data_IF_388955983949
#
_entry.id   IF_388955983949
#
_cell.length_a   1.000
_cell.length_b   1.000
_cell.length_c   1.000
_cell.angle_alpha   90.00
_cell.angle_beta   90.00
_cell.angle_gamma   90.00
#
_symmetry.space_group_name_H-M   'P 1'
#
loop_
_entity.id
_entity.type
_entity.pdbx_description
1 polymer ?
#
# COMPACT_ATOMS: atom_id res chain seq x y z
N UNK A 1 -42.29 23.01 -14.74
CA UNK A 1 -41.37 22.41 -14.50
C UNK A 1 -40.05 22.55 -13.80
N UNK A 2 -39.34 22.19 -12.65
CA UNK A 2 -38.05 22.94 -12.75
C UNK A 2 -37.46 21.20 -12.76
N UNK A 3 -36.41 21.19 -14.16
CA UNK A 3 -35.81 19.91 -14.42
C UNK A 3 -34.89 20.04 -13.06
N UNK A 4 -34.68 19.78 -12.41
CA UNK A 4 -33.98 18.91 -11.29
C UNK A 4 -33.07 17.70 -11.67
N UNK A 5 -32.53 18.20 -12.86
CA UNK A 5 -31.39 16.94 -13.25
C UNK A 5 -29.94 16.88 -11.86
N UNK A 6 -30.20 15.88 -11.65
CA UNK A 6 -28.60 15.53 -10.40
C UNK A 6 -27.78 15.63 -11.47
N UNK A 7 -26.98 16.95 -11.16
CA UNK A 7 -25.51 17.14 -11.77
C UNK A 7 -24.91 15.76 -10.95
N UNK A 8 -24.75 14.78 -11.10
CA UNK A 8 -23.66 13.93 -11.50
C UNK A 8 -22.30 14.31 -11.60
N UNK A 9 -21.54 15.37 -11.30
CA UNK A 9 -20.25 15.85 -11.79
C UNK A 9 -19.23 14.31 -12.08
N UNK A 10 -18.94 14.28 -13.41
CA UNK A 10 -18.23 13.28 -13.06
C UNK A 10 -16.70 13.54 -12.49
N UNK A 11 -16.38 12.97 -11.60
CA UNK A 11 -15.32 13.01 -10.84
C UNK A 11 -14.04 12.25 -11.32
N UNK A 12 -12.63 12.25 -11.66
CA UNK A 12 -11.58 11.21 -12.10
C UNK A 12 -11.53 9.91 -10.88
N UNK A 13 -11.07 9.08 -11.43
CA UNK A 13 -10.65 7.96 -10.41
C UNK A 13 -9.12 8.47 -9.66
N UNK A 14 -8.36 9.21 -9.71
CA UNK A 14 -7.71 10.54 -8.61
C UNK A 14 -8.19 10.58 -7.80
N UNK A 15 -9.37 11.57 -8.29
CA UNK A 15 -10.01 12.51 -7.34
C UNK A 15 -10.87 11.64 -6.21
N UNK A 16 -11.43 10.50 -6.51
CA UNK A 16 -12.63 9.66 -5.90
C UNK A 16 -11.22 8.68 -4.67
N UNK A 17 -10.01 8.41 -5.08
CA UNK A 17 -8.94 7.77 -4.58
C UNK A 17 -8.76 8.88 -3.70
N UNK A 18 -8.08 10.15 -3.91
CA UNK A 18 -7.67 11.10 -2.77
C UNK A 18 -8.97 10.92 -1.82
N UNK A 19 -10.35 11.28 -1.95
CA UNK A 19 -11.44 11.69 -1.22
C UNK A 19 -11.29 10.24 -0.43
N UNK A 20 -11.16 9.13 -0.86
CA UNK A 20 -11.49 7.60 0.02
C UNK A 20 -9.96 7.97 1.28
N UNK A 21 -9.11 8.51 0.59
CA UNK A 21 -7.91 8.46 1.66
C UNK A 21 -8.43 9.29 2.46
N UNK A 22 -9.01 10.40 2.56
CA UNK A 22 -9.22 11.37 3.54
C UNK A 22 -10.53 10.85 4.09
N UNK A 23 -11.57 10.43 3.69
CA UNK A 23 -12.72 9.86 4.47
C UNK A 23 -12.01 8.90 5.81
N UNK A 24 -10.75 8.65 5.71
CA UNK A 24 -9.80 7.80 6.64
C UNK A 24 -8.74 8.09 7.51
N UNK A 25 -8.62 9.91 7.39
CA UNK A 25 -8.30 10.83 8.37
C UNK A 25 -8.61 10.90 9.37
N UNK A 26 -7.31 10.63 10.55
CA UNK A 26 -8.04 10.87 11.98
C UNK A 26 -7.72 12.28 12.69
N UNK A 27 -8.04 12.46 14.07
CA UNK A 27 -8.31 13.67 14.41
C UNK A 27 -6.91 14.28 14.96
N UNK A 28 -5.70 12.98 15.33
CA UNK A 28 -4.02 13.28 14.92
C UNK A 28 -3.41 13.45 13.87
N UNK A 29 -4.26 13.83 12.55
CA UNK A 29 -3.66 14.00 11.15
C UNK A 29 -3.00 12.48 10.82
N UNK A 30 -3.42 11.49 11.12
CA UNK A 30 -2.81 10.19 11.27
C UNK A 30 -4.03 9.21 10.12
N UNK A 31 -3.71 8.52 9.66
CA UNK A 31 -4.45 7.86 8.75
C UNK A 31 -4.37 5.99 8.42
N UNK A 32 -5.96 5.80 8.61
CA UNK A 32 -6.58 4.53 8.65
C UNK A 32 -6.33 4.18 10.24
N UNK A 33 -5.41 2.63 10.43
CA UNK A 33 -5.44 2.10 11.68
C UNK A 33 -4.12 1.93 12.11
N UNK A 34 -3.55 2.11 11.07
CA UNK A 34 -1.54 1.59 11.31
C UNK A 34 -0.74 2.93 10.84
N UNK A 35 0.42 3.00 11.33
CA UNK A 35 1.67 3.62 10.88
C UNK A 35 1.56 3.61 9.47
N UNK A 36 1.93 1.99 8.59
CA UNK A 36 1.63 2.10 7.70
C UNK A 36 0.35 2.47 6.55
N UNK A 37 -0.55 2.41 6.93
CA UNK A 37 -1.67 3.20 6.24
C UNK A 37 -1.16 5.05 6.37
N UNK A 38 -1.20 5.42 7.18
CA UNK A 38 -0.52 6.70 7.34
C UNK A 38 0.65 6.92 6.40
N UNK A 39 2.12 6.32 6.78
CA UNK A 39 2.88 5.94 5.09
C UNK A 39 2.34 6.04 4.07
N UNK A 40 1.47 5.51 3.95
CA UNK A 40 1.04 5.21 2.12
C UNK A 40 0.33 6.33 1.80
N UNK A 41 -0.95 6.65 3.00
CA UNK A 41 -2.00 7.93 2.67
C UNK A 41 -0.76 9.14 2.29
N UNK A 42 0.60 9.36 2.88
CA UNK A 42 0.75 10.29 3.22
C UNK A 42 1.61 10.45 1.63
N UNK A 43 2.28 9.14 1.28
CA UNK A 43 3.03 9.38 -0.23
C UNK A 43 2.12 9.55 -1.15
N UNK A 44 0.91 8.70 -1.41
CA UNK A 44 -0.35 9.38 -2.36
C UNK A 44 -0.26 11.04 -2.55
N UNK A 45 -0.89 11.75 -1.37
CA UNK A 45 -1.06 12.87 -0.79
C UNK A 45 0.11 13.52 -1.64
N UNK A 46 1.34 13.03 -0.94
CA UNK A 46 2.66 14.41 -1.24
C UNK A 46 2.47 13.87 -3.04
N UNK A 47 2.54 13.40 -3.42
CA UNK A 47 2.98 12.74 -5.24
C UNK A 47 1.80 13.66 -5.77
N UNK A 48 0.32 13.59 -5.47
CA UNK A 48 -0.66 14.56 -6.09
C UNK A 48 -0.53 16.21 -5.40
N UNK A 49 0.12 16.49 -4.99
CA UNK A 49 0.56 17.43 -3.99
C UNK A 49 -0.73 18.26 -3.44
N UNK A 50 -2.04 16.93 -2.99
CA UNK A 50 -3.28 17.00 -2.33
C UNK A 50 -3.47 17.15 -1.01
N UNK A 51 -2.29 17.74 -0.44
CA UNK A 51 -2.37 18.36 1.09
C UNK A 51 -3.35 18.88 1.37
N UNK A 52 -4.34 20.05 0.76
CA UNK A 52 -5.58 20.71 1.02
C UNK A 52 -6.80 20.43 -0.07
N UNK A 53 -7.50 19.76 0.13
CA UNK A 53 -8.40 19.31 -0.90
C UNK A 53 -10.32 20.09 -0.38
N UNK A 54 -10.79 20.42 -1.53
CA UNK A 54 -11.98 20.54 -1.54
C UNK A 54 -12.84 19.79 -1.61
N UNK A 55 -13.72 18.85 -0.66
CA UNK A 55 -14.73 17.85 -0.86
C UNK A 55 -16.20 18.30 -1.12
N UNK A 56 -16.88 18.19 -2.67
CA UNK A 56 -18.27 18.84 -2.86
C UNK A 56 -18.67 18.32 -1.04
N UNK A 57 -20.12 19.20 -1.03
CA UNK A 57 -20.21 19.35 0.24
C UNK A 57 -19.91 19.02 1.44
N UNK A 58 -18.67 18.54 1.75
CA UNK A 58 -17.45 18.59 2.79
C UNK A 58 -17.32 19.57 3.24
N UNK A 59 -16.35 19.99 5.00
CA UNK A 59 -15.37 21.11 5.22
C UNK A 59 -14.21 20.55 4.22
N UNK A 60 -13.25 21.97 4.00
CA UNK A 60 -12.14 21.40 3.48
C UNK A 60 -11.36 20.42 4.50
N UNK A 61 -10.52 19.23 3.76
CA UNK A 61 -9.72 18.53 4.38
C UNK A 61 -8.20 18.65 4.05
N UNK A 62 -7.46 18.70 5.45
CA UNK A 62 -6.01 19.50 4.81
C UNK A 62 -5.47 18.27 5.87
N UNK A 63 -4.11 18.09 5.18
CA UNK A 63 -2.89 17.63 6.21
C UNK A 63 -2.50 18.93 7.03
N UNK A 64 -2.59 18.96 8.34
CA UNK A 64 -2.06 19.79 9.16
C UNK A 64 -0.36 18.77 9.39
N UNK A 65 0.52 20.03 8.37
CA UNK A 65 2.19 18.47 8.70
C UNK A 65 2.80 19.02 9.48
N UNK A 66 3.06 19.38 10.33
CA UNK A 66 3.50 20.06 11.54
C UNK A 66 2.94 19.50 13.01
N UNK A 67 1.57 18.98 12.85
CA UNK A 67 0.78 18.81 14.04
C UNK A 67 0.97 16.82 13.73
N UNK A 68 0.96 16.41 11.98
CA UNK A 68 1.37 14.62 12.40
C UNK A 68 3.35 14.64 12.37
N UNK A 69 3.74 15.66 12.11
CA UNK A 69 5.25 15.35 12.33
C UNK A 69 5.71 15.59 14.46
N UNK A 70 4.62 16.38 14.82
CA UNK A 70 4.98 16.10 16.49
C UNK A 70 4.22 14.82 16.34
N UNK A 71 2.95 14.76 16.03
CA UNK A 71 2.20 13.02 16.56
C UNK A 71 3.73 11.73 16.06
N UNK A 72 3.92 11.81 15.41
CA UNK A 72 5.33 10.59 14.84
C UNK A 72 6.24 10.85 15.33
N UNK A 73 6.80 11.73 15.36
CA UNK A 73 7.97 12.11 16.99
C UNK A 73 7.84 11.79 18.43
N UNK A 74 6.83 12.20 18.82
CA UNK A 74 6.38 11.62 20.02
C UNK A 74 5.85 9.89 20.48
N UNK A 75 5.38 9.11 19.23
CA UNK A 75 5.14 7.98 19.02
C UNK A 75 6.10 7.25 18.92
N UNK A 76 7.41 7.56 18.02
CA UNK A 76 8.74 7.08 18.06
C UNK A 76 9.59 7.26 19.58
N UNK A 77 9.32 8.24 20.21
CA UNK A 77 9.89 8.60 21.59
C UNK A 77 9.36 7.64 22.68
N UNK A 78 7.97 7.83 22.21
CA UNK A 78 7.44 5.99 23.55
C UNK A 78 7.68 4.76 23.44
N UNK A 79 7.80 4.35 21.88
CA UNK A 79 8.55 3.18 22.00
C UNK A 79 9.71 3.47 22.60
N UNK A 80 10.77 4.15 23.10
CA UNK A 80 12.30 4.12 23.52
C UNK A 80 11.62 4.10 25.14
N UNK A 81 11.17 4.96 25.10
CA UNK A 81 10.74 5.45 26.63
C UNK A 81 10.24 4.19 27.33
N UNK A 82 9.13 3.34 26.90
CA UNK A 82 8.78 2.42 27.23
C UNK A 82 9.22 1.05 27.41
N UNK A 83 10.49 1.19 25.77
CA UNK A 83 11.44 0.11 25.77
C UNK A 83 10.45 -1.05 24.98
N UNK A 84 9.43 -0.79 24.32
CA UNK A 84 8.48 -2.04 24.04
C UNK A 84 8.76 -1.04 22.42
N UNK A 85 10.18 -1.45 21.54
CA UNK A 85 10.65 -1.19 20.45
C UNK A 85 9.78 -2.09 19.26
N UNK A 86 8.90 -1.40 17.89
CA UNK A 86 8.51 -1.82 16.91
C UNK A 86 9.61 -1.29 15.61
N UNK A 87 10.30 -2.09 15.03
CA UNK A 87 11.07 -1.24 14.03
C UNK A 87 10.39 -1.50 12.69
N UNK A 88 9.06 -2.57 12.75
CA UNK A 88 8.09 -1.62 11.75
C UNK A 88 8.06 -0.73 11.62
N UNK A 89 6.75 -0.38 12.96
CA UNK A 89 6.62 1.41 12.88
C UNK A 89 7.16 1.99 12.86
N UNK A 90 8.63 2.27 13.72
CA UNK A 90 9.58 3.01 13.41
C UNK A 90 10.12 3.24 11.49
N UNK A 91 10.08 2.20 10.97
CA UNK A 91 10.36 2.62 9.97
C UNK A 91 8.80 3.21 8.80
N UNK A 92 7.90 3.18 9.06
CA UNK A 92 6.60 3.49 8.85
C UNK A 92 6.69 4.83 9.06
N UNK A 93 7.08 5.17 9.92
CA UNK A 93 7.20 6.52 10.95
C UNK A 93 8.33 7.46 10.30
N UNK A 94 9.38 7.04 10.40
CA UNK A 94 10.23 7.62 9.65
C UNK A 94 10.48 7.93 8.05
N UNK A 95 9.59 6.88 7.53
CA UNK A 95 8.65 6.97 6.06
C UNK A 95 8.23 8.26 5.71
N UNK A 96 7.06 8.56 6.65
CA UNK A 96 6.03 9.69 6.51
C UNK A 96 7.23 10.81 6.77
N UNK A 97 7.67 11.20 8.02
CA UNK A 97 8.54 12.13 8.38
C UNK A 97 9.63 12.26 7.56
N UNK A 98 10.19 11.41 6.49
CA UNK A 98 11.35 12.02 5.44
C UNK A 98 10.23 12.43 3.77
N UNK A 99 8.68 12.02 4.06
CA UNK A 99 8.04 11.96 3.03
C UNK A 99 7.51 13.72 2.76
N UNK A 100 7.29 14.12 4.46
CA UNK A 100 7.04 15.40 4.75
C UNK A 100 7.64 16.30 4.17
N UNK A 101 9.10 15.99 4.86
CA UNK A 101 9.95 16.81 5.01
C UNK A 101 11.42 16.05 4.96
N UNK A 102 12.58 16.50 4.73
CA UNK A 102 13.94 16.24 5.05
C UNK A 102 14.00 15.51 6.49
N UNK A 103 14.17 14.87 6.73
CA UNK A 103 14.52 13.81 8.10
C UNK A 103 15.02 14.65 8.95
N UNK A 104 16.45 15.56 8.38
CA UNK A 104 17.31 15.85 9.01
C UNK A 104 16.93 17.30 9.65
N UNK A 105 15.59 17.81 9.32
CA UNK A 105 14.33 18.87 10.07
C UNK A 105 13.75 18.19 10.94
N UNK A 106 13.10 16.76 10.44
CA UNK A 106 11.93 16.28 11.02
C UNK A 106 12.37 15.78 12.40
N UNK A 107 13.53 14.91 12.36
CA UNK A 107 13.91 13.86 13.85
C UNK A 107 14.78 14.73 14.76
N UNK A 108 14.66 14.47 15.57
CA UNK A 108 15.74 15.40 16.92
C UNK A 108 16.86 14.53 16.94
N UNK A 109 17.91 15.13 17.37
CA UNK A 109 19.19 14.19 17.26
C UNK A 109 19.95 13.30 17.79
N UNK A 110 18.67 13.30 19.51
CA UNK A 110 19.11 12.23 20.20
C UNK A 110 18.14 11.07 19.96
N UNK A 111 17.24 11.43 19.70
CA UNK A 111 16.39 10.08 18.87
C UNK A 111 16.92 9.24 17.98
N UNK A 112 17.38 9.96 17.07
CA UNK A 112 18.16 9.62 15.75
C UNK A 112 19.03 8.92 16.26
N UNK A 113 19.83 9.06 17.40
CA UNK A 113 21.15 8.87 17.71
C UNK A 113 20.69 7.19 18.64
N UNK A 114 19.41 7.20 19.50
CA UNK A 114 18.75 6.53 20.21
C UNK A 114 18.39 5.30 18.73
N UNK A 115 17.75 5.49 18.02
CA UNK A 115 17.24 4.82 17.00
C UNK A 115 18.60 3.77 16.40
N UNK A 116 19.58 4.70 16.07
CA UNK A 116 20.84 3.75 15.70
C UNK A 116 21.54 3.31 16.48
N UNK A 117 21.57 3.65 17.53
CA UNK A 117 22.33 2.80 18.59
C UNK A 117 21.24 1.10 18.60
N UNK A 118 20.34 1.35 18.74
CA UNK A 118 19.06 0.16 18.82
C UNK A 118 19.16 -0.51 17.45
N UNK A 119 19.81 -0.07 17.18
CA UNK A 119 19.77 -1.13 15.37
C UNK A 119 21.23 -1.91 15.24
N UNK A 120 22.43 -0.94 15.91
CA UNK A 120 23.61 -1.58 15.93
C UNK A 120 23.39 -3.00 17.29
N UNK A 121 22.64 -3.37 17.93
CA UNK A 121 22.34 -3.61 18.83
C UNK A 121 21.79 -4.72 18.46
N UNK A 122 20.80 -4.95 17.02
CA UNK A 122 20.34 -6.03 16.55
C UNK A 122 21.06 -6.56 15.43
N UNK A 123 22.02 -5.90 14.82
CA UNK A 123 22.82 -7.23 13.74
C UNK A 123 23.27 -8.60 14.23
N UNK A 124 23.39 -8.97 13.62
CA UNK A 124 23.92 -10.53 13.47
C UNK A 124 24.94 -10.92 12.91
N UNK A 125 25.95 -11.70 13.60
CA UNK A 125 27.17 -12.26 13.82
C UNK A 125 27.44 -12.76 12.72
N UNK A 126 26.23 -13.70 11.96
CA UNK A 126 26.63 -14.28 10.59
C UNK A 126 26.06 -13.28 9.58
N UNK A 127 25.56 -12.09 9.91
CA UNK A 127 24.85 -11.23 8.69
C UNK A 127 23.63 -11.19 8.98
N UNK A 128 22.75 -9.92 8.36
CA UNK A 128 21.36 -9.60 8.40
C UNK A 128 20.87 -9.27 10.02
N UNK A 129 19.67 -8.32 10.43
CA UNK A 129 19.22 -8.37 11.48
C UNK A 129 18.24 -8.64 12.22
N UNK A 130 18.18 -8.99 13.30
CA UNK A 130 17.01 -9.86 14.26
C UNK A 130 16.41 -8.64 14.29
N UNK A 131 14.88 -8.57 14.67
CA UNK A 131 13.54 -8.14 14.83
C UNK A 131 13.80 -7.52 16.08
N UNK A 132 14.37 -7.74 16.85
CA UNK A 132 14.97 -6.99 18.25
C UNK A 132 16.03 -7.29 18.56
N UNK A 133 16.36 -6.38 19.80
CA UNK A 133 18.17 -6.67 20.04
C UNK A 133 18.35 -7.80 21.19
N UNK A 134 17.58 -8.73 21.21
CA UNK A 134 16.98 -9.69 22.38
C UNK A 134 16.88 -11.00 21.62
N UNK A 135 16.94 -10.96 20.58
CA UNK A 135 17.23 -12.15 19.54
C UNK A 135 18.07 -12.41 19.08
N UNK A 136 18.57 -13.58 18.77
CA UNK A 136 19.51 -13.91 17.92
C UNK A 136 19.75 -14.51 16.87
N UNK A 137 18.42 -14.52 15.92
CA UNK A 137 18.10 -14.86 15.00
C UNK A 137 18.07 -13.48 13.65
N UNK A 138 18.78 -13.58 12.71
CA UNK A 138 18.16 -12.52 11.76
C UNK A 138 17.19 -13.26 10.80
N UNK A 139 15.86 -12.24 10.21
CA UNK A 139 14.94 -12.73 9.67
C UNK A 139 15.45 -11.76 8.25
N UNK A 140 14.72 -11.66 6.90
CA UNK A 140 14.64 -11.50 5.96
C UNK A 140 13.89 -10.03 5.90
N UNK A 141 12.61 -10.52 6.75
CA UNK A 141 11.94 -8.98 7.14
C UNK A 141 11.87 -7.84 7.55
N UNK A 142 13.09 -8.48 9.24
CA UNK A 142 13.68 -6.89 9.77
C UNK A 142 14.92 -6.90 9.14
N UNK A 143 15.36 -7.70 8.51
CA UNK A 143 17.02 -7.15 7.66
C UNK A 143 16.65 -6.22 6.25
N UNK A 144 15.28 -6.40 5.91
CA UNK A 144 14.85 -5.53 4.83
C UNK A 144 14.53 -3.98 5.35
N UNK A 145 13.78 -4.14 6.38
CA UNK A 145 13.11 -2.34 7.25
C UNK A 145 14.38 -2.04 7.70
N UNK A 146 14.95 -2.89 8.83
CA UNK A 146 16.20 -1.85 8.91
C UNK A 146 17.58 -1.23 8.19
N UNK A 147 17.74 -1.93 7.04
CA UNK A 147 18.13 -1.36 5.82
C UNK A 147 17.54 -0.24 5.53
N UNK A 148 16.25 -0.48 4.66
CA UNK A 148 15.70 1.20 4.37
C UNK A 148 15.73 2.17 5.58
N UNK A 149 15.61 1.71 7.26
CA UNK A 149 15.95 2.74 8.14
C UNK A 149 17.02 3.70 8.03
N UNK A 150 18.22 2.66 7.92
CA UNK A 150 19.24 3.25 7.78
C UNK A 150 19.78 4.18 6.78
N UNK A 151 18.92 3.40 5.78
CA UNK A 151 18.97 4.36 4.13
C UNK A 151 17.94 5.67 4.27
N UNK A 152 17.16 5.55 4.95
CA UNK A 152 16.08 6.82 4.96
C UNK A 152 17.21 8.20 5.85
N UNK A 153 17.71 7.57 6.86
CA UNK A 153 18.60 8.31 8.33
C UNK A 153 19.78 9.04 7.89
N UNK A 154 20.09 8.21 6.23
CA UNK A 154 21.37 8.19 6.05
C UNK A 154 22.89 7.97 6.47
N UNK A 155 22.48 6.77 7.30
CA UNK A 155 23.51 6.20 8.27
C UNK A 155 24.25 4.81 7.33
N UNK A 156 25.32 4.61 7.58
CA UNK A 156 25.99 3.97 6.90
C UNK A 156 25.31 2.65 7.01
N UNK A 157 25.40 1.51 6.42
CA UNK A 157 25.54 0.11 6.73
C UNK A 157 26.58 -0.80 7.21
N UNK A 158 27.39 -1.14 8.11
CA UNK A 158 28.64 -1.71 7.87
C UNK A 158 28.45 -3.31 7.84
N UNK A 159 29.44 -3.45 7.48
CA UNK A 159 29.90 -5.01 6.92
C UNK A 159 28.75 -5.35 5.75
N UNK A 160 28.35 -4.75 4.96
CA UNK A 160 27.71 -4.88 3.63
C UNK A 160 27.56 -6.18 3.26
N UNK A 161 29.01 -6.70 2.84
CA UNK A 161 29.14 -7.95 2.24
C UNK A 161 28.92 -9.00 3.11
N UNK A 162 28.99 -8.82 4.24
CA UNK A 162 28.32 -9.99 5.49
C UNK A 162 26.62 -10.05 5.21
N UNK A 163 26.30 -8.86 5.41
CA UNK A 163 24.55 -8.98 5.37
C UNK A 163 24.21 -9.33 3.90
N UNK A 164 25.11 -9.58 2.57
CA UNK A 164 24.59 -9.80 1.44
C UNK A 164 24.72 -11.30 1.57
N UNK A 165 25.74 -11.81 1.63
CA UNK A 165 25.98 -13.40 1.87
C UNK A 165 24.85 -14.21 2.94
N UNK A 166 24.84 -13.26 3.86
CA UNK A 166 23.16 -13.84 4.65
C UNK A 166 22.20 -13.77 3.34
N UNK A 167 21.72 -12.79 2.69
CA UNK A 167 20.89 -12.59 2.09
C UNK A 167 20.66 -13.93 1.07
N UNK A 168 21.78 -14.19 0.40
CA UNK A 168 22.14 -15.24 -0.43
C UNK A 168 21.83 -16.25 -0.17
N UNK A 169 22.24 -16.48 0.98
CA UNK A 169 22.47 -18.24 1.65
C UNK A 169 20.97 -18.30 2.24
N UNK A 170 19.90 -17.44 2.00
CA UNK A 170 18.38 -18.10 2.10
C UNK A 170 17.82 -18.31 1.15
N UNK A 171 18.60 -18.36 -0.04
CA UNK A 171 17.79 -18.94 -1.05
C UNK A 171 17.32 -20.01 -1.24
N UNK A 172 16.40 -20.72 -1.54
CA UNK A 172 15.84 -21.95 -2.05
C UNK A 172 15.97 -22.59 -2.86
N UNK A 173 15.62 -24.23 -3.52
CA UNK A 173 15.70 -24.62 -4.57
C UNK A 173 14.61 -24.10 -5.64
N UNK A 174 13.23 -23.53 -5.29
CA UNK A 174 12.71 -22.92 -6.27
C UNK A 174 13.00 -21.68 -6.64
N UNK A 175 14.06 -21.28 -6.49
CA UNK A 175 14.34 -19.49 -6.93
C UNK A 175 14.16 -18.84 -6.11
N UNK A 176 12.72 -19.06 -5.01
CA UNK A 176 12.68 -18.07 -3.90
C UNK A 176 13.59 -17.88 -3.29
N UNK A 177 13.04 -17.30 -1.94
CA UNK A 177 14.16 -16.76 -0.71
C UNK A 177 12.87 -17.15 0.34
N UNK A 178 13.49 -17.76 1.69
CA UNK A 178 13.19 -17.94 3.10
C UNK A 178 13.46 -16.78 3.83
N UNK A 179 12.50 -16.76 4.92
CA UNK A 179 12.44 -15.82 5.61
C UNK A 179 13.67 -15.93 6.64
N UNK A 180 14.62 -16.79 6.87
CA UNK A 180 16.08 -17.15 7.07
C UNK A 180 16.82 -18.76 6.04
N UNK A 181 17.71 -19.36 6.56
CA UNK A 181 18.31 -19.71 5.94
C UNK A 181 17.60 -21.50 5.81
N UNK A 182 16.38 -21.69 6.53
CA UNK A 182 15.65 -22.82 7.28
C UNK A 182 14.17 -22.83 6.56
N UNK A 183 13.93 -21.79 6.39
CA UNK A 183 12.39 -21.49 5.98
C UNK A 183 12.31 -21.67 4.53
N UNK A 184 10.89 -21.96 4.12
CA UNK A 184 10.38 -22.02 2.86
C UNK A 184 10.13 -20.96 2.12
N UNK A 185 10.76 -20.48 0.89
CA UNK A 185 9.97 -19.31 0.04
C UNK A 185 8.79 -18.88 0.54
N UNK A 186 8.74 -17.54 0.50
CA UNK A 186 7.59 -16.76 0.66
C UNK A 186 7.56 -15.60 -0.39
N UNK A 187 6.69 -14.99 -1.44
CA UNK A 187 6.39 -14.04 -2.28
C UNK A 187 6.95 -12.58 -1.74
N UNK A 188 6.57 -12.70 -0.10
CA UNK A 188 7.19 -11.16 0.47
C UNK A 188 8.93 -11.60 0.63
N UNK A 189 9.48 -12.29 1.22
CA UNK A 189 10.67 -12.59 1.60
C UNK A 189 11.78 -13.20 0.47
N UNK A 190 10.84 -13.26 -0.84
CA UNK A 190 11.90 -13.26 -2.14
C UNK A 190 12.03 -11.76 -2.95
N UNK A 191 10.85 -10.56 -2.60
CA UNK A 191 10.66 -9.98 -3.00
C UNK A 191 12.23 -9.26 -2.17
N UNK A 192 11.73 -8.83 -0.79
CA UNK A 192 12.68 -8.08 0.35
C UNK A 192 14.09 -8.71 -0.43
N UNK A 193 14.70 -9.97 -0.55
CA UNK A 193 15.90 -10.42 -1.02
C UNK A 193 16.23 -10.13 -1.95
N UNK A 194 15.54 -10.12 -3.12
CA UNK A 194 15.69 -8.82 -4.54
C UNK A 194 15.86 -7.98 -4.28
N UNK A 195 15.41 -7.35 -3.52
CA UNK A 195 15.57 -6.18 -3.41
C UNK A 195 16.66 -5.26 -2.58
N UNK A 196 16.75 -6.35 -1.71
CA UNK A 196 18.05 -5.74 -1.02
C UNK A 196 19.59 -6.26 -1.32
N UNK A 197 19.77 -6.80 -2.65
CA UNK A 197 20.35 -7.46 -3.47
C UNK A 197 20.59 -6.40 -4.39
N UNK A 198 19.51 -5.72 -5.14
CA UNK A 198 20.21 -4.93 -5.98
C UNK A 198 20.61 -3.87 -5.07
N UNK A 199 20.11 -2.90 -3.42
CA UNK A 199 20.34 -2.20 -2.85
C UNK A 199 21.82 -2.09 -2.90
N UNK A 200 22.44 -3.32 -2.28
CA UNK A 200 24.06 -3.80 -2.80
C UNK A 200 24.24 -3.94 -3.55
N UNK A 201 24.34 -3.01 -4.87
CA UNK A 201 24.60 -2.86 -5.88
C UNK A 201 24.85 -4.35 -7.00
N UNK A 202 24.35 -4.98 -6.21
CA UNK A 202 24.94 -7.10 -7.17
C UNK A 202 23.64 -7.60 -7.29
N UNK A 203 22.57 -6.97 -8.21
CA UNK A 203 21.60 -8.08 -8.79
C UNK A 203 21.80 -9.31 -9.75
N UNK A 204 22.66 -9.17 -10.29
CA UNK A 204 23.51 -9.95 -11.16
C UNK A 204 24.59 -10.91 -10.11
N UNK A 205 24.36 -11.02 -8.80
CA UNK A 205 24.88 -11.78 -7.97
C UNK A 205 24.07 -12.45 -7.32
N UNK A 206 22.41 -12.74 -7.31
CA UNK A 206 21.13 -13.80 -7.00
C UNK A 206 22.14 -14.76 -7.40
N UNK A 207 21.82 -16.26 -6.82
CA UNK A 207 22.17 -17.42 -6.46
C UNK A 207 21.56 -17.97 -8.16
N UNK A 208 20.39 -17.59 -8.69
CA UNK A 208 19.83 -17.89 -9.62
C UNK A 208 19.03 -17.10 -10.43
N UNK A 209 19.43 -16.19 -10.93
CA UNK A 209 18.82 -14.56 -11.50
C UNK A 209 17.34 -15.72 -12.48
N UNK A 210 17.19 -16.73 -13.50
CA UNK A 210 16.31 -17.72 -13.65
C UNK A 210 15.61 -17.63 -12.82
N UNK A 211 15.56 -18.80 -12.10
CA UNK A 211 14.64 -19.00 -11.35
C UNK A 211 13.94 -18.67 -10.31
N UNK A 212 14.73 -17.21 -9.81
CA UNK A 212 14.26 -16.35 -9.08
C UNK A 212 12.88 -15.56 -10.11
N UNK A 213 13.59 -15.18 -11.02
CA UNK A 213 12.49 -14.70 -12.00
C UNK A 213 10.97 -15.39 -12.24
N UNK A 214 11.69 -17.06 -12.95
CA UNK A 214 10.14 -17.46 -12.93
C UNK A 214 9.56 -18.09 -11.36
N UNK A 215 10.31 -17.98 -10.08
CA UNK A 215 9.29 -17.40 -9.12
C UNK A 215 8.33 -16.96 -9.26
N UNK A 216 8.42 -15.61 -9.10
CA UNK A 216 7.65 -14.40 -9.46
C UNK A 216 6.83 -14.83 -10.39
N UNK A 217 7.07 -15.26 -11.89
CA UNK A 217 6.15 -15.40 -13.18
C UNK A 217 5.05 -16.88 -12.78
N UNK A 218 5.62 -17.50 -11.73
CA UNK A 218 4.87 -19.05 -11.76
C UNK A 218 3.41 -18.41 -11.43
N UNK A 219 3.57 -17.31 -10.21
CA UNK A 219 2.31 -16.54 -9.84
C UNK A 219 1.24 -15.60 -10.78
N UNK A 220 1.96 -15.25 -12.24
CA UNK A 220 0.81 -14.62 -12.89
C UNK A 220 -0.14 -15.64 -13.31
N UNK A 221 -1.23 -14.77 -13.78
CA UNK A 221 -2.21 -15.26 -14.08
C UNK A 221 -2.44 -14.48 -15.56
N UNK A 222 -2.12 -15.28 -16.71
CA UNK A 222 -1.91 -15.06 -17.63
C UNK A 222 -3.01 -15.93 -18.55
N UNK A 223 -4.13 -16.44 -18.01
CA UNK A 223 -5.63 -16.67 -18.90
C UNK A 223 -6.29 -15.91 -19.28
N UNK A 224 -6.42 -15.46 -20.52
CA UNK A 224 -7.03 -13.95 -21.04
C UNK A 224 -8.75 -14.33 -20.75
N UNK A 225 -9.45 -15.66 -20.67
CA UNK A 225 -10.79 -15.89 -20.66
C UNK A 225 -10.97 -15.69 -19.15
N UNK A 226 -10.12 -15.75 -18.12
CA UNK A 226 -10.24 -15.54 -17.11
C UNK A 226 -10.20 -13.71 -16.99
N UNK A 227 -11.62 -13.48 -17.22
CA UNK A 227 -11.39 -11.91 -17.71
C UNK A 227 -11.26 -11.24 -15.92
N UNK A 228 -11.73 -11.65 -15.00
CA UNK A 228 -11.71 -11.14 -13.33
C UNK A 228 -10.11 -11.12 -12.93
N UNK A 229 -9.36 -12.08 -13.43
CA UNK A 229 -8.10 -11.67 -12.49
C UNK A 229 -6.88 -11.97 -13.49
N UNK A 230 -7.04 -11.88 -14.75
CA UNK A 230 -6.54 -11.75 -15.88
C UNK A 230 -5.18 -10.67 -15.67
N UNK A 231 -3.84 -10.70 -15.72
CA UNK A 231 -3.37 -9.60 -15.58
C UNK A 231 -2.57 -9.32 -13.46
N UNK A 232 -3.12 -9.88 -12.78
CA UNK A 232 -2.99 -9.95 -11.64
C UNK A 232 -2.16 -11.15 -11.33
N UNK A 233 -1.37 -10.97 -9.71
CA UNK A 233 -0.27 -12.43 -9.70
C UNK A 233 -1.23 -13.06 -7.93
N UNK A 234 -1.18 -14.31 -8.30
CA UNK A 234 -1.11 -14.80 -6.77
C UNK A 234 -0.35 -14.55 -5.69
N UNK A 235 -1.04 -14.71 -4.13
CA UNK A 235 -0.10 -14.69 -3.60
C UNK A 235 0.99 -16.00 -3.00
N UNK A 236 0.31 -17.06 -3.64
CA UNK A 236 1.12 -18.42 -3.20
C UNK A 236 0.19 -19.32 -4.48
N UNK A 237 0.89 -20.18 -4.80
CA UNK A 237 0.46 -21.40 -5.77
C UNK A 237 -0.87 -21.87 -5.52
N UNK A 238 -0.92 -22.05 -4.42
CA UNK A 238 -2.55 -22.28 -3.92
C UNK A 238 -3.95 -21.91 -4.20
N UNK A 239 -3.42 -20.43 -3.44
CA UNK A 239 -4.54 -19.40 -3.65
C UNK A 239 -5.38 -19.18 -4.98
N UNK A 240 -6.27 -18.68 -5.04
CA UNK A 240 -7.44 -18.69 -6.17
C UNK A 240 -7.52 -17.14 -6.66
N UNK A 241 -7.42 -16.46 -5.63
CA UNK A 241 -7.73 -14.98 -5.85
C UNK A 241 -6.00 -14.20 -5.98
N UNK A 242 -5.97 -13.19 -7.21
CA UNK A 242 -5.03 -12.20 -7.06
C UNK A 242 -5.26 -11.22 -6.09
N UNK A 243 -4.34 -10.64 -5.68
CA UNK A 243 -3.78 -9.58 -4.51
C UNK A 243 -3.10 -8.38 -5.21
N UNK A 244 -3.19 -7.26 -4.86
CA UNK A 244 -2.82 -5.91 -5.29
C UNK A 244 -1.53 -6.07 -4.50
N UNK A 245 -1.67 -6.29 -3.44
CA UNK A 245 -0.03 -6.58 -2.69
C UNK A 245 1.03 -7.67 -3.03
N UNK A 246 0.12 -8.77 -3.48
CA UNK A 246 1.33 -9.67 -4.74
C UNK A 246 1.66 -9.24 -5.83
N UNK A 247 0.43 -8.18 -6.03
CA UNK A 247 0.67 -8.06 -7.77
C UNK A 247 1.67 -6.55 -7.82
N UNK A 248 1.68 -5.77 -6.58
CA UNK A 248 3.19 -4.95 -6.49
C UNK A 248 4.40 -5.81 -5.84
N UNK A 249 4.60 -6.66 -5.20
CA UNK A 249 5.72 -7.38 -5.07
C UNK A 249 6.20 -8.03 -6.56
N UNK A 250 5.23 -8.88 -6.85
CA UNK A 250 5.97 -9.83 -7.91
C UNK A 250 6.13 -8.43 -9.06
N UNK A 251 5.51 -7.22 -9.15
CA UNK A 251 5.93 -6.47 -10.34
C UNK A 251 7.20 -5.91 -10.12
N UNK A 252 7.38 -5.48 -8.85
CA UNK A 252 9.17 -4.56 -8.57
C UNK A 252 9.78 -5.68 -8.30
N UNK A 253 9.93 -6.91 -8.15
CA UNK A 253 10.33 -8.13 -8.36
C UNK A 253 11.26 -8.43 -9.56
N UNK A 254 10.18 -8.40 -9.96
CA UNK A 254 10.39 -8.87 -11.75
C UNK A 254 10.92 -7.57 -12.31
N UNK A 255 10.85 -6.53 -12.22
CA UNK A 255 11.21 -5.29 -12.73
C UNK A 255 12.55 -5.20 -11.91
N UNK A 256 12.87 -5.22 -11.02
CA UNK A 256 14.30 -5.60 -10.78
C UNK A 256 15.52 -6.23 -11.44
N UNK A 257 14.83 -7.59 -11.89
CA UNK A 257 15.70 -8.38 -12.66
C UNK A 257 15.29 -8.00 -13.89
N UNK A 258 14.55 -8.22 -14.60
CA UNK A 258 14.40 -8.38 -16.05
C UNK A 258 12.70 -7.58 -16.65
N UNK A 259 12.58 -6.24 -16.22
CA UNK A 259 11.20 -5.38 -16.67
C UNK A 259 10.55 -5.88 -18.11
N UNK A 260 11.18 -6.31 -18.79
CA UNK A 260 10.82 -6.70 -20.36
C UNK A 260 10.13 -7.92 -20.33
N UNK A 261 9.75 -8.59 -19.20
CA UNK A 261 8.65 -9.84 -18.84
C UNK A 261 7.81 -9.20 -18.05
N UNK A 262 7.66 -8.10 -17.62
CA UNK A 262 6.17 -7.74 -17.69
C UNK A 262 4.84 -7.48 -18.36
N UNK A 263 3.84 -8.04 -17.86
CA UNK A 263 2.41 -7.66 -18.90
C UNK A 263 2.01 -6.43 -18.80
N UNK A 264 2.92 -5.13 -18.56
CA UNK A 264 2.26 -4.03 -18.38
C UNK A 264 0.50 -3.80 -18.67
N UNK A 265 0.21 -3.71 -19.68
CA UNK A 265 -1.16 -3.27 -20.36
C UNK A 265 -1.97 -4.58 -19.92
N UNK A 266 -1.83 -5.52 -19.09
CA UNK A 266 -3.30 -6.61 -18.57
C UNK A 266 -2.95 -6.26 -17.23
N UNK A 267 -1.87 -6.24 -17.02
CA UNK A 267 -1.75 -6.04 -15.02
C UNK A 267 -2.48 -4.35 -14.78
N UNK A 268 -1.83 -3.18 -15.56
CA UNK A 268 -2.42 -2.08 -15.51
C UNK A 268 -4.23 -1.90 -15.55
N UNK A 269 -4.85 -2.74 -16.41
CA UNK A 269 -6.49 -2.90 -16.43
C UNK A 269 -6.39 -3.78 -15.38
N UNK A 270 -5.71 -4.67 -14.79
CA UNK A 270 -6.66 -5.66 -14.12
C UNK A 270 -6.15 -4.70 -12.71
N UNK A 271 -5.39 -3.45 -12.37
CA UNK A 271 -5.46 -2.82 -11.00
C UNK A 271 -7.03 -2.20 -11.52
N UNK A 272 -6.65 -1.34 -12.48
CA UNK A 272 -8.08 -0.20 -12.67
C UNK A 272 -9.27 -1.04 -12.30
N UNK A 273 -9.58 -2.30 -12.58
CA UNK A 273 -10.81 -3.00 -12.37
C UNK A 273 -11.09 -2.83 -10.91
N UNK A 274 -10.47 -3.24 -9.99
CA UNK A 274 -9.74 -3.55 -8.72
C UNK A 274 -10.49 -1.99 -8.09
N UNK A 275 -11.00 -0.84 -9.14
CA UNK A 275 -11.24 0.33 -7.86
C UNK A 275 -12.47 0.38 -7.65
N UNK A 276 -13.14 0.60 -6.45
CA UNK A 276 -14.55 0.79 -6.20
C UNK A 276 -15.21 1.57 -6.33
N UNK A 277 -16.09 1.51 -7.13
CA UNK A 277 -17.29 2.37 -7.41
C UNK A 277 -18.25 2.74 -6.38
N UNK A 278 -18.32 2.14 -4.75
CA UNK A 278 -18.94 2.56 -3.78
C UNK A 278 -18.53 3.45 -3.03
N UNK A 279 -16.74 3.30 -2.93
CA UNK A 279 -16.00 4.47 -1.93
C UNK A 279 -14.84 4.94 -2.55
N UNK A 280 -14.21 4.84 -4.22
CA UNK A 280 -13.16 4.88 -4.79
C UNK A 280 -11.87 4.28 -4.39
N UNK A 281 -11.59 3.65 -3.31
CA UNK A 281 -10.66 3.32 -2.93
C UNK A 281 -10.43 2.03 -3.85
N UNK A 282 -9.18 1.37 -3.36
CA UNK A 282 -9.08 -0.09 -4.31
C UNK A 282 -8.99 -1.29 -3.28
N UNK A 283 -9.66 -2.33 -3.77
CA UNK A 283 -9.95 -3.87 -2.88
C UNK A 283 -9.83 -4.64 -3.83
N UNK A 284 -9.22 -5.33 -2.58
CA UNK A 284 -8.94 -7.07 -2.63
C UNK A 284 -10.02 -7.53 -2.12
N UNK A 285 -10.23 -9.09 -2.77
CA UNK A 285 -10.97 -9.85 -2.30
C UNK A 285 -10.34 -10.42 -0.80
N UNK A 286 -11.49 -10.92 -0.35
CA UNK A 286 -10.90 -11.27 1.25
C UNK A 286 -11.16 -12.95 1.61
N UNK A 287 -10.01 -13.46 1.51
CA UNK A 287 -10.07 -14.86 1.95
C UNK A 287 -11.37 -16.21 2.52
N UNK A 288 -11.92 -17.26 1.93
CA UNK A 288 -12.77 -17.12 2.25
C UNK A 288 -13.93 -16.60 2.36
N UNK A 289 -14.51 -15.76 1.56
CA UNK A 289 -15.35 -15.13 1.73
C UNK A 289 -15.89 -14.32 0.16
N UNK A 290 -16.76 -14.04 -0.45
CA UNK A 290 -17.30 -13.31 -1.77
C UNK A 290 -17.50 -11.87 -1.71
N UNK A 291 -16.42 -11.46 -0.67
CA UNK A 291 -16.67 -10.01 -0.30
C UNK A 291 -15.09 -9.40 -0.56
N UNK A 292 -14.94 -7.77 -1.11
CA UNK A 292 -13.87 -7.07 -1.55
C UNK A 292 -14.37 -5.98 -0.50
N UNK A 293 -12.72 -5.77 0.16
CA UNK A 293 -12.79 -4.46 0.93
C UNK A 293 -11.34 -3.61 0.49
N UNK A 294 -12.62 -2.39 0.75
CA UNK A 294 -11.39 -0.96 0.05
C UNK A 294 -10.20 -1.17 1.19
N UNK A 295 -8.88 -0.45 1.27
CA UNK A 295 -8.43 0.26 2.12
C UNK A 295 -7.16 0.78 1.62
N UNK A 296 -6.30 1.89 2.54
CA UNK A 296 -5.46 2.83 2.11
C UNK A 296 -4.32 1.51 1.64
N UNK A 297 -3.83 0.80 2.43
CA UNK A 297 -2.94 -0.13 2.09
C UNK A 297 -2.81 -0.75 0.41
N UNK A 298 -4.25 -1.12 0.54
CA UNK A 298 -4.65 -1.90 -1.08
C UNK A 298 -4.41 -0.71 -2.35
N UNK A 299 -5.05 0.70 -1.74
CA UNK A 299 -4.99 1.68 -2.96
C UNK A 299 -4.01 1.82 -2.99
N UNK A 300 -2.74 2.06 -2.05
CA UNK A 300 -1.24 2.41 -2.17
C UNK A 300 -0.55 1.38 -2.89
N UNK A 301 -0.84 0.35 -3.21
CA UNK A 301 -0.02 -1.36 -4.00
C UNK A 301 -0.78 -0.67 -5.64
N UNK A 302 -2.14 -0.22 -5.56
CA UNK A 302 -2.51 0.11 -6.77
C UNK A 302 -2.33 1.15 -7.45
N UNK A 303 -1.74 1.91 -6.70
CA UNK A 303 -0.92 3.01 -7.06
C UNK A 303 0.59 3.25 -7.77
N UNK A 304 1.37 1.93 -6.74
CA UNK A 304 2.55 1.84 -6.90
C UNK A 304 2.76 1.11 -8.22
N UNK A 305 1.82 0.11 -8.19
CA UNK A 305 1.35 -0.56 -9.62
C UNK A 305 1.85 0.21 -10.86
N UNK A 306 0.69 0.91 -10.56
CA UNK A 306 0.48 2.05 -11.83
C UNK A 306 1.71 3.42 -12.20
N UNK A 307 2.28 3.60 -10.54
CA UNK A 307 3.69 4.37 -10.91
C UNK A 307 4.61 3.98 -11.39
N UNK A 308 4.79 2.37 -11.30
CA UNK A 308 6.39 2.06 -11.84
C UNK A 308 5.59 1.78 -13.57
N UNK A 309 4.49 1.46 -14.06
CA UNK A 309 4.62 1.67 -15.13
C UNK A 309 4.40 2.57 -15.68
N UNK A 310 4.67 4.14 -15.08
CA UNK A 310 4.16 5.33 -16.05
C UNK A 310 2.86 5.16 -16.29
N UNK A 311 1.71 4.41 -15.51
CA UNK A 311 0.47 4.80 -16.21
C UNK A 311 -0.71 4.67 -15.17
N UNK A 312 0.01 6.40 -14.11
CA UNK A 312 -0.90 6.91 -13.34
C UNK A 312 -1.99 8.30 -14.18
N UNK A 313 -1.70 7.86 -15.54
CA UNK A 313 -2.31 9.04 -16.22
C UNK A 313 -3.67 8.29 -16.55
N UNK A 314 -4.07 6.89 -15.89
CA UNK A 314 -5.10 6.16 -16.13
C UNK A 314 -6.59 6.81 -15.42
N UNK A 315 -5.52 7.21 -13.98
CA UNK A 315 -6.27 7.70 -12.78
C UNK A 315 -7.29 8.84 -13.45
N UNK A 316 -6.65 9.86 -14.47
CA UNK A 316 -7.38 11.04 -14.96
C UNK A 316 -8.77 10.45 -15.42
N UNK A 317 -8.83 9.43 -15.89
CA UNK A 317 -9.82 9.12 -16.33
C UNK A 317 -11.53 9.79 -15.76
N UNK A 318 -12.22 10.28 -16.00
CA UNK A 318 -13.59 10.88 -15.66
C UNK A 318 -14.84 8.87 -15.47
N UNK A 319 -15.00 8.95 -14.22
CA UNK A 319 -16.02 7.94 -13.76
C UNK A 319 -17.20 8.15 -13.14
N UNK A 320 -18.01 7.65 -13.25
CA UNK A 320 -19.40 7.94 -12.41
C UNK A 320 -19.55 6.97 -11.40
N UNK A 321 -18.97 7.05 -10.35
CA UNK A 321 -19.10 6.60 -9.02
C UNK A 321 -20.63 6.48 -8.28
N UNK A 322 -21.42 5.97 -7.55
CA UNK A 322 -22.20 5.74 -7.05
C UNK A 322 -22.14 6.30 -5.75
N UNK A 323 -22.02 7.72 -5.54
CA UNK A 323 -22.30 8.56 -4.64
C UNK A 323 -23.81 7.95 -3.68
N UNK A 324 -24.13 6.60 -3.03
CA UNK A 324 -24.98 7.19 -2.35
C UNK A 324 -24.74 8.15 -1.14
N UNK A 325 -24.88 9.49 -1.16
CA UNK A 325 -25.35 10.38 -0.30
C UNK A 325 -26.13 10.02 -0.03
N UNK A 326 -26.52 9.41 2.12
CA UNK A 326 -27.33 9.32 2.70
C UNK A 326 -29.03 10.71 2.30
N UNK A 327 -28.27 11.80 1.88
CA UNK A 327 -29.48 12.77 1.52
C UNK A 327 -29.85 12.31 0.34
N UNK A 328 -29.44 12.12 -0.73
CA UNK A 328 -29.47 11.80 -1.93
C UNK A 328 -30.55 10.47 -1.87
N UNK A 329 -30.36 9.52 -1.00
CA UNK A 329 -31.04 8.38 -0.91
C UNK A 329 -32.54 8.61 0.07
N UNK A 330 -32.69 9.53 1.05
CA UNK A 330 -33.85 10.14 1.66
C UNK A 330 -35.13 10.72 0.69
N UNK A 331 -33.81 11.71 -0.43
CA UNK A 331 -34.59 12.46 -1.16
C UNK A 331 -35.66 11.60 -2.58
N UNK A 332 -34.57 10.63 -2.54
CA UNK A 332 -35.54 9.47 -4.00
C UNK A 332 -36.67 8.48 -2.78
N UNK A 333 -35.99 8.11 -1.84
CA UNK A 333 -37.34 7.38 -1.06
C UNK A 333 -38.48 8.23 -0.71
N UNK A 334 -38.06 9.99 -0.91
CA UNK A 334 -38.96 10.31 -0.19
C UNK A 334 -40.00 10.86 -1.93
N UNK A 335 -39.31 10.93 -2.98
CA UNK A 335 -40.18 11.25 -3.86
C UNK A 335 -41.02 9.80 -4.35
N UNK A 336 -40.22 8.63 -4.07
CA UNK A 336 -41.13 6.96 -4.39
C UNK A 336 -42.25 7.39 -3.70
N UNK A 337 -42.19 7.68 -2.43
CA UNK A 337 -43.24 7.81 -1.31
C UNK A 337 -44.47 8.89 -1.36
N UNK A 338 -44.43 10.11 -2.27
CA UNK A 338 -44.81 10.89 -2.87
C UNK A 338 -45.99 10.61 -4.05
N UNK A 339 -45.14 9.86 -5.21
CA UNK A 339 -45.77 8.90 -6.20
C UNK A 339 -46.83 8.06 -5.27
N UNK A 340 -46.25 7.08 -4.50
CA UNK A 340 -47.11 5.96 -4.05
C UNK A 340 -48.00 6.43 -3.47
N UNK A 341 -48.29 7.64 -2.47
CA UNK A 341 -49.21 8.28 -2.24
C UNK A 341 -49.99 8.90 -3.24
N UNK A 342 -49.71 10.00 -4.08
CA UNK A 342 -50.10 10.24 -5.12
C UNK A 342 -51.14 9.26 -6.02
N UNK A 343 -50.61 7.92 -6.44
CA UNK A 343 -51.17 6.55 -7.24
C UNK A 343 -52.29 5.78 -6.79
N UNK A 344 -52.33 6.11 -4.96
CA UNK A 344 -52.78 5.58 -3.90
C UNK A 344 -54.45 6.85 -4.14
N UNK A 345 -53.83 7.72 -3.50
CA UNK A 345 -54.99 8.80 -4.02
C UNK A 345 -56.02 8.64 -5.15
N UNK A 346 -55.56 8.62 -6.53
CA UNK A 346 -56.09 8.47 -7.86
C UNK A 346 -56.79 7.23 -7.62
N UNK A 347 -56.38 6.04 -6.92
CA UNK A 347 -57.09 4.36 -7.10
C UNK A 347 -57.95 4.96 -6.36
N UNK A 348 -58.19 5.40 -5.09
CA UNK A 348 -58.91 5.11 -4.26
C UNK A 348 -59.90 6.28 -4.94
N UNK A 349 -59.91 7.31 -5.40
CA UNK A 349 -61.07 8.21 -5.78
C UNK A 349 -61.68 7.39 -7.20
N UNK A 350 -61.15 6.49 -7.85
CA UNK A 350 -62.10 6.22 -8.80
C UNK A 350 -62.95 4.71 -8.58
N UNK A 351 -62.71 4.43 -7.20
CA UNK A 351 -63.43 3.18 -6.82
C UNK A 351 -64.70 4.03 -6.08
N UNK A 352 -64.62 5.13 -5.83
CA UNK A 352 -66.10 5.89 -4.80
C UNK A 352 -66.60 6.47 -6.49
#
# INVERSE_FOLDING_TARGET
MLSITPVALAKTRQSHLIDFIYSHQNGNESFGVSPQDTANAIEIINYYNAYVVEILFEPTKSVEKSALKGYLGDEIQAMFDTGEIDIYKIYNFLETLNTLESLATSLDSDLHNEIYNYINETVQIGGGFSPTNSSNNANMVSTYYIYNILKIMGEPIDNQTLHKSWVLSCNNTDGGYGGNQTLSSTLFTTYYAVYLINELGIINDLANQTATLNYFKSLYIGDSNNLEHYGGYLPDLYSEFPLLSSTFFCVEGIGLIDETELSRVATSNWVLSQQSFLDGGFSDWVEGTDQRFSSISTSYYAFKILQFFGSLSLLDEEVFMVELDILTLIIVLSVIGVIVLVIYIIWRRRRI
#
